data_IF_938883324013
#
_entry.id   IF_938883324013
#
_cell.length_a   1.000
_cell.length_b   1.000
_cell.length_c   1.000
_cell.angle_alpha   90.00
_cell.angle_beta   90.00
_cell.angle_gamma   90.00
#
_symmetry.space_group_name_H-M   'P 1'
#
loop_
_entity.id
_entity.type
_entity.pdbx_description
1 polymer ?
#
# COMPACT_ATOMS: atom_id res chain seq x y z
N UNK A 1 -8.82 -16.01 22.35
CA UNK A 1 -8.43 -15.14 21.65
C UNK A 1 -8.48 -13.82 22.15
N UNK A 2 -7.05 -12.90 21.23
CA UNK A 2 -7.18 -11.68 21.86
C UNK A 2 -8.19 -10.84 21.38
N UNK A 3 -8.39 -9.85 22.28
CA UNK A 3 -9.65 -8.86 22.02
C UNK A 3 -9.28 -7.50 22.25
N UNK A 4 -8.11 -7.31 23.04
CA UNK A 4 -7.26 -5.93 23.06
C UNK A 4 -6.05 -5.47 23.29
N UNK A 5 -5.61 -4.70 22.92
CA UNK A 5 -3.87 -4.35 23.15
C UNK A 5 -3.83 -3.95 24.52
N UNK A 6 -2.65 -5.28 25.10
CA UNK A 6 -2.41 -4.77 26.12
C UNK A 6 -2.56 -6.33 27.05
N UNK A 7 -3.45 -7.53 26.38
CA UNK A 7 -3.55 -9.13 26.85
C UNK A 7 -2.15 -9.15 26.67
N UNK A 8 -2.04 -10.46 27.67
CA UNK A 8 -0.59 -11.17 27.87
C UNK A 8 -0.64 -12.56 27.83
N UNK A 9 -0.05 -13.78 27.55
CA UNK A 9 -0.34 -15.03 27.49
C UNK A 9 0.96 -15.34 27.89
N UNK A 10 1.10 -16.39 28.61
CA UNK A 10 2.43 -17.14 29.00
C UNK A 10 2.46 -18.23 27.45
N UNK A 11 3.05 -18.90 26.81
CA UNK A 11 2.85 -19.92 25.36
C UNK A 11 4.28 -20.41 25.24
N UNK A 12 4.63 -21.79 25.79
CA UNK A 12 5.93 -22.50 25.75
C UNK A 12 6.86 -21.59 26.45
N UNK A 13 6.31 -21.36 27.83
CA UNK A 13 7.57 -20.66 28.76
C UNK A 13 7.86 -19.39 28.35
N UNK A 14 7.45 -18.73 27.40
CA UNK A 14 7.93 -17.17 27.06
C UNK A 14 6.54 -16.18 27.35
N UNK A 15 6.82 -15.24 27.90
CA UNK A 15 5.59 -14.23 28.32
C UNK A 15 5.56 -13.60 26.55
N UNK A 16 4.10 -13.15 25.85
CA UNK A 16 3.98 -12.36 24.83
C UNK A 16 2.94 -11.21 25.23
N UNK A 17 3.51 -10.31 24.64
CA UNK A 17 2.22 -8.70 25.08
C UNK A 17 1.59 -8.74 23.66
N UNK A 18 0.15 -8.69 23.65
CA UNK A 18 -0.31 -8.46 22.23
C UNK A 18 -0.76 -7.23 21.80
N UNK A 19 -0.81 -6.86 21.25
CA UNK A 19 -1.51 -5.29 20.37
C UNK A 19 -2.45 -5.66 19.16
N UNK A 20 -3.60 -5.53 19.32
CA UNK A 20 -4.41 -5.76 18.56
C UNK A 20 -4.85 -4.58 17.46
N UNK A 21 -4.37 -5.01 16.11
CA UNK A 21 -3.98 -3.98 15.02
C UNK A 21 -5.53 -4.16 14.03
N UNK A 22 -5.95 -4.59 14.82
CA UNK A 22 -8.20 -5.07 13.74
C UNK A 22 -8.20 -3.92 12.79
N UNK A 23 -8.63 -4.08 11.72
CA UNK A 23 -8.44 -2.99 10.70
C UNK A 23 -7.58 -2.35 10.31
N UNK A 24 -6.31 -2.64 10.08
CA UNK A 24 -5.33 -2.38 9.62
C UNK A 24 -5.16 -2.79 8.37
N UNK A 25 -3.95 -4.03 8.00
CA UNK A 25 -4.00 -4.43 6.95
C UNK A 25 -4.79 -5.96 6.98
N UNK A 26 -5.38 -6.36 8.03
CA UNK A 26 -6.43 -7.41 7.55
C UNK A 26 -7.59 -6.76 8.42
N UNK A 27 -9.40 -7.50 8.68
CA UNK A 27 -9.93 -7.17 9.49
C UNK A 27 -10.08 -7.69 11.19
N UNK A 28 -9.24 -8.75 11.15
CA UNK A 28 -8.51 -8.96 11.96
C UNK A 28 -6.79 -8.96 11.84
N UNK A 29 -6.20 -8.25 12.87
CA UNK A 29 -4.68 -8.25 12.41
C UNK A 29 -4.13 -8.28 14.63
N UNK A 30 -2.95 -8.72 14.07
CA UNK A 30 -2.07 -9.11 15.60
C UNK A 30 -1.18 -8.51 15.50
N UNK A 31 -0.12 -8.06 16.15
CA UNK A 31 1.24 -8.05 16.81
C UNK A 31 1.71 -8.30 18.18
N UNK A 32 2.74 -8.74 18.14
CA UNK A 32 3.42 -8.96 19.29
C UNK A 32 4.81 -8.61 19.91
N UNK A 33 4.50 -8.42 20.93
CA UNK A 33 6.19 -8.54 21.55
C UNK A 33 6.58 -9.35 22.96
N UNK A 34 7.65 -9.87 22.88
CA UNK A 34 8.07 -10.66 23.66
C UNK A 34 9.07 -10.05 24.58
N UNK A 35 8.54 -9.54 26.01
CA UNK A 35 9.42 -9.01 26.36
C UNK A 35 10.73 -9.15 26.94
N UNK A 36 10.97 -10.33 27.72
CA UNK A 36 12.21 -10.94 27.38
C UNK A 36 13.35 -10.87 26.63
N UNK A 37 13.11 -11.06 25.16
CA UNK A 37 13.30 -10.89 23.99
C UNK A 37 13.85 -9.59 23.63
N UNK A 38 13.17 -8.84 23.97
CA UNK A 38 12.52 -7.25 23.13
C UNK A 38 12.70 -7.20 21.71
N UNK A 39 11.85 -8.49 21.68
CA UNK A 39 11.33 -8.51 20.16
C UNK A 39 10.16 -8.53 19.71
N UNK A 40 9.77 -7.86 19.07
CA UNK A 40 8.93 -7.35 18.40
C UNK A 40 8.15 -7.84 16.83
N UNK A 41 7.06 -8.70 16.99
CA UNK A 41 6.92 -9.35 15.43
C UNK A 41 5.85 -8.17 15.42
N UNK A 42 6.03 -7.77 14.24
CA UNK A 42 4.98 -6.67 13.24
C UNK A 42 4.03 -7.25 12.56
N UNK A 43 4.08 -8.86 12.40
CA UNK A 43 3.23 -9.65 11.62
C UNK A 43 3.40 -9.26 10.40
N UNK A 44 2.34 -8.49 9.44
CA UNK A 44 2.01 -7.73 8.42
C UNK A 44 2.38 -6.79 8.14
N UNK A 45 1.28 -6.05 9.47
CA UNK A 45 1.26 -4.30 9.92
C UNK A 45 2.28 -3.56 9.61
N UNK A 46 3.35 -4.70 9.86
CA UNK A 46 4.90 -3.71 9.52
C UNK A 46 5.47 -4.70 8.60
N UNK A 47 6.13 -4.39 7.54
CA UNK A 47 6.62 -4.97 6.68
C UNK A 47 7.76 -3.64 6.22
N UNK A 48 8.89 -4.85 5.43
CA UNK A 48 9.78 -4.05 5.27
C UNK A 48 10.04 -3.60 3.65
N UNK A 49 8.70 -3.53 2.88
CA UNK A 49 8.41 -2.40 2.02
C UNK A 49 7.10 -2.22 2.29
N UNK A 50 6.86 -1.46 0.83
CA UNK A 50 5.61 -0.50 0.93
C UNK A 50 4.44 -1.44 0.65
N UNK A 51 3.50 -1.64 2.23
CA UNK A 51 2.37 -2.94 1.09
C UNK A 51 1.57 -2.43 0.52
N UNK A 52 0.47 -3.01 -0.25
CA UNK A 52 -0.46 -2.55 -0.84
C UNK A 52 -1.89 -2.29 0.05
N UNK A 53 -2.52 -1.11 -0.35
CA UNK A 53 -3.10 -0.83 0.80
C UNK A 53 -5.04 -1.40 -0.02
N UNK A 54 -4.82 -2.01 -1.29
CA UNK A 54 -5.38 -2.74 -1.59
C UNK A 54 -4.71 -3.45 -2.93
N UNK A 55 -5.68 -5.21 -2.37
CA UNK A 55 -4.99 -6.18 -3.31
C UNK A 55 -5.54 -6.55 -4.47
N UNK A 56 -4.86 -6.44 -5.59
CA UNK A 56 -5.93 -6.70 -6.94
C UNK A 56 -6.38 -7.83 -7.40
N UNK A 57 -6.40 -9.16 -6.36
CA UNK A 57 -7.15 -10.30 -6.26
C UNK A 57 -9.16 -10.34 -5.49
N UNK A 58 -8.71 -8.89 -4.99
CA UNK A 58 -10.34 -8.17 -4.48
C UNK A 58 -10.04 -8.50 -2.62
N UNK A 59 -10.51 -7.30 -2.49
CA UNK A 59 -10.90 -7.16 -1.01
C UNK A 59 -11.33 -5.74 -0.32
N UNK A 60 -11.37 -5.87 0.69
CA UNK A 60 -11.90 -4.00 1.20
C UNK A 60 -10.90 -3.26 1.34
N UNK A 61 -10.82 -2.24 0.66
CA UNK A 61 -9.52 -1.32 1.33
C UNK A 61 -8.82 -1.78 2.23
N UNK A 62 -7.61 -1.25 2.45
CA UNK A 62 -7.56 -0.93 3.94
C UNK A 62 -7.47 0.23 4.18
N UNK A 63 -7.62 0.69 5.70
CA UNK A 63 -7.44 1.65 6.44
C UNK A 63 -6.05 2.73 6.55
N UNK A 64 -5.08 2.98 5.52
CA UNK A 64 -3.94 3.81 5.77
C UNK A 64 -3.77 4.43 7.16
N UNK A 65 -4.68 5.05 7.54
CA UNK A 65 -4.63 5.82 8.52
C UNK A 65 -4.61 5.13 10.08
N UNK A 66 -5.50 4.07 10.19
CA UNK A 66 -5.59 3.26 11.27
C UNK A 66 -4.01 2.41 11.20
N UNK A 67 -3.42 1.99 10.08
CA UNK A 67 -2.54 1.17 9.97
C UNK A 67 -1.28 2.48 10.61
N UNK A 68 -1.10 3.50 10.18
CA UNK A 68 -0.29 4.24 10.54
C UNK A 68 -0.42 4.34 12.19
N UNK A 69 -1.53 4.57 12.97
CA UNK A 69 -1.69 4.54 14.26
C UNK A 69 -1.17 3.43 15.09
N UNK A 70 -1.51 2.10 14.30
CA UNK A 70 -0.96 1.16 15.18
C UNK A 70 0.20 1.00 15.10
N UNK A 71 0.77 1.32 14.07
CA UNK A 71 2.69 1.42 13.94
C UNK A 71 3.37 2.44 14.84
N UNK A 72 2.58 3.57 15.38
CA UNK A 72 2.70 4.53 16.54
C UNK A 72 2.19 3.83 17.90
N UNK A 73 1.23 3.36 18.32
CA UNK A 73 1.21 2.70 19.20
C UNK A 73 2.00 1.29 19.46
N UNK A 74 2.58 1.01 18.80
CA UNK A 74 3.63 -0.06 18.89
C UNK A 74 5.13 0.58 19.56
N UNK A 75 5.34 1.47 18.90
CA UNK A 75 6.23 2.62 18.88
C UNK A 75 5.91 2.80 20.83
N UNK A 76 5.16 3.25 20.85
CA UNK A 76 4.55 3.77 22.33
C UNK A 76 4.34 2.94 23.27
N UNK A 77 4.18 1.77 22.92
CA UNK A 77 3.95 0.43 24.11
C UNK A 77 5.53 -0.10 24.30
N UNK A 78 5.79 -0.35 23.31
CA UNK A 78 7.64 -0.91 23.23
C UNK A 78 8.75 -0.46 22.67
N UNK A 79 8.91 0.63 23.27
CA UNK A 79 9.86 1.48 23.29
C UNK A 79 11.65 0.64 23.38
N UNK A 80 11.66 0.17 24.06
CA UNK A 80 12.67 -0.80 24.05
C UNK A 80 13.03 -1.93 23.21
N UNK A 81 11.98 -2.19 22.41
CA UNK A 81 12.44 -3.07 21.16
C UNK A 81 13.58 -3.31 20.34
N UNK A 82 14.55 -4.01 20.72
CA UNK A 82 15.91 -4.56 20.51
C UNK A 82 15.88 -5.04 18.76
N UNK A 83 14.44 -6.32 18.48
CA UNK A 83 14.96 -6.63 17.48
C UNK A 83 13.25 -6.85 17.29
N UNK A 84 13.11 -6.42 15.40
CA UNK A 84 11.73 -6.22 15.24
C UNK A 84 11.96 -7.63 13.87
N UNK A 85 11.13 -8.30 13.63
CA UNK A 85 10.95 -9.60 12.55
C UNK A 85 9.41 -9.50 12.30
N UNK A 86 9.17 -9.82 11.42
CA UNK A 86 7.72 -9.70 10.48
C UNK A 86 7.42 -11.44 9.66
N UNK A 87 6.22 -11.42 9.23
CA UNK A 87 5.55 -12.46 7.92
C UNK A 87 6.60 -12.64 6.77
N UNK A 88 7.32 -11.25 6.43
CA UNK A 88 7.88 -10.65 5.19
C UNK A 88 9.39 -10.60 5.39
N UNK A 89 10.28 -10.77 5.04
CA UNK A 89 11.41 -10.25 4.81
C UNK A 89 12.36 -10.60 6.04
N UNK A 90 13.83 -10.64 5.94
CA UNK A 90 14.67 -11.10 7.12
C UNK A 90 14.19 -9.35 8.32
N UNK A 91 14.90 -10.21 10.12
CA UNK A 91 14.52 -9.38 11.09
C UNK A 91 15.64 -7.73 10.78
N UNK A 92 14.97 -7.22 11.73
CA UNK A 92 15.80 -5.77 12.08
C UNK A 92 16.36 -6.25 13.70
N UNK A 93 17.66 -5.11 13.84
CA UNK A 93 18.47 -5.51 15.27
C UNK A 93 19.02 -3.95 15.16
N UNK A 94 18.68 -3.57 16.69
CA UNK A 94 18.98 -2.70 17.00
C UNK A 94 18.07 -1.76 17.10
N UNK A 95 17.56 -1.29 18.34
CA UNK A 95 16.88 -0.28 19.05
C UNK A 95 16.41 1.06 17.89
N UNK A 96 17.68 2.00 17.96
CA UNK A 96 17.61 3.13 17.32
C UNK A 96 17.09 2.50 15.59
N UNK A 97 17.36 1.30 15.00
CA UNK A 97 17.23 1.13 13.33
C UNK A 97 15.84 0.50 13.46
N UNK A 98 15.43 0.19 14.31
CA UNK A 98 13.80 -0.16 14.65
C UNK A 98 12.59 0.15 14.85
N UNK A 99 13.05 1.47 15.57
CA UNK A 99 12.65 2.53 15.56
C UNK A 99 12.32 3.57 14.99
N UNK A 100 13.52 3.55 14.09
CA UNK A 100 13.68 4.65 12.98
C UNK A 100 12.84 3.85 11.71
N UNK A 101 12.95 2.55 11.42
CA UNK A 101 12.51 1.67 10.31
C UNK A 101 10.70 1.99 10.48
N UNK A 102 10.26 1.94 12.01
CA UNK A 102 8.69 1.51 12.35
C UNK A 102 8.21 3.38 12.30
N UNK A 103 9.14 4.04 12.56
CA UNK A 103 8.44 5.53 12.12
C UNK A 103 8.45 6.11 10.90
N UNK A 104 9.25 5.56 9.81
CA UNK A 104 9.37 6.07 8.23
C UNK A 104 8.16 5.03 7.86
N UNK A 105 7.69 4.00 8.30
CA UNK A 105 6.45 3.08 7.86
C UNK A 105 5.15 3.63 8.21
N UNK A 106 5.05 4.03 9.39
CA UNK A 106 3.54 4.94 10.27
C UNK A 106 3.70 6.00 9.15
N UNK A 107 4.67 7.16 9.03
CA UNK A 107 4.77 7.91 8.38
C UNK A 107 5.08 7.86 6.91
N UNK A 108 5.22 6.86 6.34
CA UNK A 108 4.81 6.80 4.83
C UNK A 108 3.32 6.51 4.54
N UNK A 109 2.59 5.65 5.21
CA UNK A 109 1.54 5.17 5.25
C UNK A 109 0.31 6.48 5.42
N UNK A 110 0.85 7.70 6.78
CA UNK A 110 -0.02 8.72 7.03
C UNK A 110 0.37 9.63 6.14
N UNK A 111 1.43 9.80 5.32
CA UNK A 111 1.59 10.98 4.25
C UNK A 111 0.82 10.36 3.11
N UNK A 112 0.70 9.03 2.53
CA UNK A 112 -0.43 8.71 1.32
C UNK A 112 -1.77 9.02 1.49
N UNK A 113 -2.07 8.62 3.00
CA UNK A 113 -3.23 8.86 3.53
C UNK A 113 -3.84 10.40 3.51
N UNK A 114 -3.07 11.38 4.14
CA UNK A 114 -3.10 12.76 4.16
C UNK A 114 -3.12 13.39 2.59
N UNK A 115 -2.21 13.45 2.17
CA UNK A 115 -2.56 13.78 1.02
C UNK A 115 -3.14 13.54 -0.15
N UNK A 116 -3.25 12.51 -0.13
CA UNK A 116 -4.53 11.80 -1.21
C UNK A 116 -5.64 12.42 -1.04
N UNK A 117 -6.10 12.76 0.59
CA UNK A 117 -7.65 13.30 0.76
C UNK A 117 -7.26 15.41 0.64
N UNK A 118 -6.18 15.43 0.99
CA UNK A 118 -6.08 16.72 0.39
C UNK A 118 -6.43 16.89 -0.94
N UNK A 119 -5.45 16.56 -1.77
CA UNK A 119 -5.37 16.61 -3.34
C UNK A 119 -7.35 16.43 -3.88
N UNK A 120 -7.61 15.52 -3.45
CA UNK A 120 -9.15 15.42 -3.55
C UNK A 120 -9.97 16.45 -3.14
N UNK A 121 -9.95 16.54 -1.81
CA UNK A 121 -10.18 17.86 -1.71
C UNK A 121 -10.18 19.47 -2.52
N UNK A 122 -9.26 19.83 -3.36
CA UNK A 122 -8.93 20.59 -4.17
C UNK A 122 -9.47 19.98 -5.47
N UNK A 123 -9.49 18.49 -5.61
CA UNK A 123 -11.05 18.49 -6.88
C UNK A 123 -10.06 17.51 -7.92
N UNK A 124 -9.32 17.27 -7.65
CA UNK A 124 -7.95 16.46 -8.31
C UNK A 124 -8.83 14.97 -8.40
N UNK A 125 -9.34 14.19 -9.55
CA UNK A 125 -9.34 12.79 -9.82
C UNK A 125 -8.26 11.84 -9.06
N UNK A 126 -8.58 10.58 -8.86
CA UNK A 126 -7.30 9.42 -8.48
C UNK A 126 -6.34 9.38 -9.08
N UNK A 127 -6.20 9.48 -10.81
CA UNK A 127 -5.72 9.18 -11.86
C UNK A 127 -4.66 10.28 -11.70
N UNK A 128 -5.11 11.90 -11.62
CA UNK A 128 -4.25 13.37 -11.21
C UNK A 128 -3.25 13.19 -9.75
N UNK A 129 -4.30 12.16 -9.09
CA UNK A 129 -3.46 12.28 -7.71
C UNK A 129 -2.49 11.60 -7.74
N UNK A 130 -2.75 9.96 -8.28
CA UNK A 130 -1.56 8.90 -8.31
C UNK A 130 -0.54 9.56 -9.05
N UNK A 131 -0.45 9.99 -10.30
CA UNK A 131 0.41 11.12 -11.22
C UNK A 131 1.22 12.32 -10.58
N UNK A 132 0.83 13.02 -9.94
CA UNK A 132 1.18 13.93 -8.75
C UNK A 132 2.10 13.39 -7.56
N UNK A 133 1.25 12.73 -6.96
CA UNK A 133 1.90 12.35 -5.59
C UNK A 133 3.47 11.95 -5.30
N UNK A 134 4.02 12.39 -4.77
CA UNK A 134 5.93 11.99 -4.24
C UNK A 134 5.55 12.07 -2.53
N UNK A 135 6.40 11.18 -2.61
CA UNK A 135 6.79 10.67 -1.30
C UNK A 135 7.98 11.87 -0.80
N UNK A 136 7.90 12.83 -0.01
CA UNK A 136 8.73 13.46 0.68
C UNK A 136 10.50 12.34 0.53
N UNK A 137 11.86 13.19 0.63
CA UNK A 137 12.86 12.63 0.63
C UNK A 137 13.19 11.91 1.88
N UNK A 138 12.60 12.18 2.53
CA UNK A 138 13.41 11.36 3.96
C UNK A 138 12.18 9.97 4.29
N UNK A 139 11.17 10.10 3.47
CA UNK A 139 10.56 8.57 3.11
C UNK A 139 10.94 8.42 2.00
N UNK A 140 10.97 8.55 0.91
CA UNK A 140 11.73 8.07 -0.55
C UNK A 140 13.01 7.24 -0.75
N UNK A 141 13.63 7.79 -0.02
CA UNK A 141 15.05 7.05 0.58
C UNK A 141 15.09 6.29 1.58
N UNK A 142 14.31 5.81 2.37
CA UNK A 142 14.00 4.58 3.20
C UNK A 142 13.98 3.67 1.87
N UNK A 143 14.16 2.17 2.55
CA UNK A 143 14.38 1.10 1.75
C UNK A 143 13.02 0.36 1.95
N UNK A 144 12.54 0.87 3.27
CA UNK A 144 11.41 0.05 3.42
C UNK A 144 10.28 1.07 3.06
N UNK A 145 9.90 1.84 2.27
CA UNK A 145 9.08 2.74 1.98
C UNK A 145 9.01 2.61 0.30
N UNK A 146 9.66 1.43 -0.16
CA UNK A 146 10.12 1.56 -2.11
C UNK A 146 9.07 0.90 -2.40
N UNK A 147 8.47 0.99 -3.31
CA UNK A 147 7.27 0.29 -4.11
C UNK A 147 7.74 -1.10 -5.12
N UNK A 148 7.78 -2.12 -4.41
CA UNK A 148 8.02 -3.39 -4.33
C UNK A 148 6.93 -4.15 -4.49
N UNK A 149 5.99 -3.89 -3.60
CA UNK A 149 4.81 -4.74 -3.81
C UNK A 149 3.35 -3.74 -3.76
N UNK A 150 3.04 -3.11 -2.63
CA UNK A 150 2.65 -1.48 -3.07
C UNK A 150 3.44 -0.55 -3.80
N UNK A 151 2.67 0.17 -4.28
CA UNK A 151 3.65 1.42 -4.60
C UNK A 151 2.84 2.44 -4.33
N UNK A 152 3.37 3.68 -4.21
CA UNK A 152 2.59 5.12 -3.61
C UNK A 152 1.52 5.54 -5.10
N UNK A 153 1.53 5.48 -6.34
CA UNK A 153 0.14 5.35 -7.05
C UNK A 153 -0.74 4.46 -7.08
N UNK A 154 -0.51 2.67 -7.25
CA UNK A 154 -2.03 2.23 -6.49
C UNK A 154 -2.26 3.01 -5.11
N UNK A 155 -0.87 3.04 -3.93
CA UNK A 155 -1.99 2.90 -2.81
C UNK A 155 -2.79 4.59 -2.73
N UNK A 156 -2.17 5.54 -3.51
CA UNK A 156 -2.83 6.78 -3.79
C UNK A 156 -4.29 6.56 -4.16
N UNK A 157 -4.56 5.81 -5.56
CA UNK A 157 -5.85 5.18 -5.76
C UNK A 157 -6.53 4.54 -5.22
N UNK A 158 -6.04 3.49 -3.96
CA UNK A 158 -6.92 2.66 -2.92
C UNK A 158 -7.36 3.70 -1.98
N UNK A 159 -6.47 4.70 -1.50
CA UNK A 159 -7.03 5.76 0.07
C UNK A 159 -8.35 6.47 -0.64
N UNK A 160 -7.95 7.01 -2.24
CA UNK A 160 -9.00 8.18 -2.85
C UNK A 160 -10.21 7.19 -2.96
N UNK A 161 -10.36 5.76 -3.57
CA UNK A 161 -11.94 4.60 -3.61
C UNK A 161 -12.16 4.50 -2.00
N UNK A 162 -11.46 4.02 -1.05
CA UNK A 162 -12.03 3.82 0.02
C UNK A 162 -12.92 5.07 0.74
N UNK A 163 -12.72 6.11 0.52
CA UNK A 163 -13.34 7.34 0.78
C UNK A 163 -14.22 8.45 0.25
N UNK A 164 -14.04 7.96 -1.18
CA UNK A 164 -14.91 8.68 -2.50
C UNK A 164 -15.70 7.60 -3.46
N UNK A 165 -15.15 6.22 -3.15
CA UNK A 165 -15.26 5.48 -3.87
C UNK A 165 -14.94 5.09 -5.28
N UNK A 166 -15.61 4.25 -6.65
CA UNK A 166 -14.46 3.91 -7.69
C UNK A 166 -14.51 4.88 -8.77
N UNK A 167 -15.80 6.04 -9.04
CA UNK A 167 -15.74 6.48 -10.13
C UNK A 167 -14.84 7.68 -9.78
N UNK A 168 -14.18 8.01 -10.76
CA UNK A 168 -12.73 8.91 -11.52
C UNK A 168 -13.45 10.29 -11.73
N UNK A 169 -14.72 10.25 -12.03
CA UNK A 169 -15.44 11.91 -12.79
C UNK A 169 -15.15 12.02 -13.86
N UNK A 170 -15.00 11.09 -14.69
CA UNK A 170 -14.94 11.08 -16.44
C UNK A 170 -16.27 10.26 -16.80
N UNK A 171 -17.30 10.86 -16.99
CA UNK A 171 -18.62 10.31 -17.48
C UNK A 171 -19.01 9.12 -18.20
N UNK A 172 -17.84 8.85 -19.61
CA UNK A 172 -17.20 7.83 -20.12
C UNK A 172 -17.02 6.70 -19.79
N UNK A 173 -16.54 6.52 -18.32
CA UNK A 173 -16.46 5.61 -17.45
C UNK A 173 -17.49 5.28 -16.55
N UNK A 174 -18.76 5.70 -16.43
CA UNK A 174 -19.54 5.55 -15.80
C UNK A 174 -20.55 4.15 -16.05
N UNK A 175 -21.05 4.67 -17.74
CA UNK A 175 -21.55 3.47 -18.56
C UNK A 175 -20.56 3.48 -19.90
N UNK A 176 -19.72 2.64 -19.59
CA UNK A 176 -18.66 2.17 -20.88
C UNK A 176 -19.13 1.33 -21.68
N UNK A 177 -18.88 1.45 -22.88
CA UNK A 177 -19.24 0.24 -23.91
C UNK A 177 -18.92 -1.22 -23.79
N UNK A 178 -19.56 -2.15 -24.07
CA UNK A 178 -18.70 -3.12 -23.80
C UNK A 178 -17.26 -3.53 -24.25
N UNK A 179 -16.37 -4.37 -23.51
CA UNK A 179 -15.06 -4.12 -23.81
C UNK A 179 -14.78 -4.94 -25.22
N UNK A 180 -15.79 -6.03 -25.77
CA UNK A 180 -15.33 -6.27 -27.08
C UNK A 180 -15.90 -5.14 -28.14
N UNK A 181 -16.63 -4.41 -27.84
CA UNK A 181 -17.61 -3.53 -28.80
C UNK A 181 -16.91 -2.44 -28.71
N UNK A 182 -16.02 -1.48 -28.08
CA UNK A 182 -15.07 -0.77 -27.54
C UNK A 182 -13.50 -1.25 -28.33
N UNK A 183 -13.25 -2.33 -28.10
CA UNK A 183 -11.91 -2.38 -28.36
C UNK A 183 -12.23 -2.92 -30.23
N UNK A 184 -13.31 -3.28 -30.51
CA UNK A 184 -13.35 -3.77 -31.93
C UNK A 184 -13.07 -2.03 -32.67
N UNK A 185 -13.91 -1.51 -32.16
CA UNK A 185 -13.95 -0.25 -32.52
C UNK A 185 -12.56 0.57 -32.38
N UNK A 186 -11.69 0.55 -31.73
CA UNK A 186 -10.55 1.24 -31.45
C UNK A 186 -9.27 0.74 -32.38
N UNK A 187 -9.48 -0.99 -32.35
CA UNK A 187 -8.46 -1.98 -33.63
C UNK A 187 -9.11 -1.00 -34.73
N UNK A 188 -10.10 -0.78 -35.11
CA UNK A 188 -10.66 -0.53 -36.35
C UNK A 188 -10.52 1.09 -36.84
N UNK A 189 -10.35 1.78 -35.86
CA UNK A 189 -9.50 3.45 -36.06
C UNK A 189 -8.24 3.38 -35.75
N UNK A 190 -7.45 2.46 -35.47
CA UNK A 190 -6.14 2.36 -35.48
C UNK A 190 -5.45 1.84 -36.70
N UNK A 191 -6.28 1.40 -38.08
CA UNK A 191 -5.95 0.55 -39.23
C UNK A 191 -6.08 -0.97 -39.01
N UNK A 192 -6.67 -1.77 -38.24
CA UNK A 192 -7.72 -3.03 -37.81
C UNK A 192 -5.58 -3.26 -37.29
N UNK A 193 -5.44 -4.59 -36.68
CA UNK A 193 -4.77 -5.57 -36.39
C UNK A 193 -3.37 -4.75 -37.20
N UNK A 194 -2.95 -4.95 -38.21
CA UNK A 194 -1.50 -4.77 -38.94
C UNK A 194 -1.41 -2.64 -38.21
N UNK A 195 -2.41 -1.86 -38.02
CA UNK A 195 -2.06 -0.80 -37.34
C UNK A 195 -1.62 -0.33 -36.28
N UNK A 196 -2.31 -1.21 -35.52
CA UNK A 196 -2.52 -1.24 -34.10
C UNK A 196 -0.67 -2.11 -33.49
N UNK A 197 -0.27 -3.08 -34.41
CA UNK A 197 0.92 -3.74 -34.00
C UNK A 197 1.87 -2.90 -34.72
N UNK A 198 2.12 -2.59 -35.72
CA UNK A 198 2.85 -1.01 -35.88
C UNK A 198 3.15 -0.23 -34.87
N UNK A 199 1.98 0.23 -34.28
CA UNK A 199 2.11 1.28 -33.07
C UNK A 199 3.02 0.79 -32.01
N UNK A 200 2.25 -0.89 -31.52
CA UNK A 200 2.73 -1.23 -30.35
C UNK A 200 4.49 -1.59 -30.38
N UNK A 201 4.85 -2.18 -31.75
CA UNK A 201 6.22 -2.08 -32.44
C UNK A 201 7.52 -0.86 -32.02
N UNK A 202 6.52 0.04 -32.56
CA UNK A 202 7.34 1.82 -32.72
C UNK A 202 7.17 2.17 -30.82
N UNK A 203 6.76 1.52 -30.23
CA UNK A 203 6.35 2.46 -28.49
C UNK A 203 7.58 1.23 -27.93
N UNK A 204 7.43 -0.03 -28.26
CA UNK A 204 8.36 -1.11 -27.60
C UNK A 204 10.03 -0.53 -28.13
N UNK A 205 10.38 -0.48 -29.12
CA UNK A 205 11.46 0.37 -30.06
C UNK A 205 12.12 1.42 -29.14
N UNK A 206 10.78 2.59 -28.30
CA UNK A 206 10.82 3.48 -28.15
C UNK A 206 11.11 3.19 -26.58
N UNK A 207 10.91 2.07 -25.66
CA UNK A 207 10.80 1.80 -24.30
C UNK A 207 9.57 1.77 -23.80
N UNK A 208 8.66 2.54 -24.40
CA UNK A 208 6.57 3.17 -23.82
C UNK A 208 5.81 1.77 -23.48
N UNK A 209 6.77 1.01 -22.59
CA UNK A 209 6.01 -0.31 -22.49
C UNK A 209 4.78 -0.17 -22.06
N UNK A 210 4.50 1.11 -21.24
CA UNK A 210 3.18 1.69 -20.74
C UNK A 210 2.01 1.70 -21.62
N UNK A 211 2.30 1.89 -22.95
CA UNK A 211 1.35 2.49 -24.13
C UNK A 211 1.45 0.85 -24.96
N UNK A 212 2.46 0.23 -24.74
CA UNK A 212 2.15 -1.24 -25.45
C UNK A 212 1.44 -2.37 -24.42
N UNK A 213 1.28 -1.86 -23.57
CA UNK A 213 0.86 -2.46 -22.87
C UNK A 213 -0.86 -2.20 -22.69
N UNK A 214 -1.00 -1.08 -22.46
CA UNK A 214 -2.65 -0.55 -23.14
C UNK A 214 -3.03 -0.94 -24.53
N UNK A 215 -2.38 -1.08 -25.64
CA UNK A 215 -2.55 -1.68 -26.51
C UNK A 215 -2.75 -3.40 -27.01
N UNK A 216 -2.22 -4.24 -25.99
CA UNK A 216 -2.62 -5.53 -25.78
C UNK A 216 -3.74 -5.48 -25.29
N UNK A 217 -4.67 -5.00 -24.00
CA UNK A 217 -5.51 -5.37 -23.30
C UNK A 217 -6.51 -4.79 -24.00
#
# INVERSE_FOLDING_TARGET
MIRKTGETATIDGLDFVFQNAAGSEAPAELTFYLPEKKAFCGAEVVSRNMHNLYTLRGAHVRDARKWSYYINEAIELFPEMQVYFGSHHWPLWGNEDVIDFLKKQRDGYRYIHDQTLRLASQGYTPGEIADTLELPKALRNSFSNRGYYGTLKHNARAVYQRYFGWYDGNPANLDPLPIVESSTRYVAAMGGSPGVMAIAQAAFDDGDYRWVCLLYT
#
